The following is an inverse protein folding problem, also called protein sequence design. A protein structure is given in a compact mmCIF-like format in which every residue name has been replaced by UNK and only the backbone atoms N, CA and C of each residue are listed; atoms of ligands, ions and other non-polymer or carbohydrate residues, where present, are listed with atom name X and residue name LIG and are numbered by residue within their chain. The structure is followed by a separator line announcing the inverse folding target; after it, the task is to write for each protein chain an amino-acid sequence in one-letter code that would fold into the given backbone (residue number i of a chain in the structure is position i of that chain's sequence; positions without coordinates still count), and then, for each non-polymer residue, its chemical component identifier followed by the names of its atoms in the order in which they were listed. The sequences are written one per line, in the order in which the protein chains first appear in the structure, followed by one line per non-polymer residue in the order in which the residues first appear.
data_IF_599074292893
#
_entry.id   IF_599074292893
#
_cell.length_a   1.000
_cell.length_b   1.000
_cell.length_c   1.000
_cell.angle_alpha   90.00
_cell.angle_beta   90.00
_cell.angle_gamma   90.00
#
_symmetry.space_group_name_H-M   'P 1'
#
loop_
_entity.id
_entity.type
_entity.pdbx_description
1 polymer ?
#
# COMPACT_ATOMS: atom_id res chain seq x y z
N UNK A 1 -40.89 -19.90 2.67
CA UNK A 1 -41.12 -18.55 1.44
C UNK A 1 -41.36 -17.40 1.92
N UNK A 2 -40.45 -16.34 2.11
CA UNK A 2 -40.68 -14.67 2.29
C UNK A 2 -39.48 -13.94 1.71
N UNK A 3 -38.97 -13.86 0.72
CA UNK A 3 -37.62 -12.85 0.56
C UNK A 3 -37.38 -11.49 1.22
N UNK A 4 -36.07 -11.10 1.84
CA UNK A 4 -35.99 -9.68 2.77
C UNK A 4 -35.46 -8.45 1.51
N UNK A 5 -36.75 -7.50 1.92
CA UNK A 5 -35.71 -6.36 1.07
C UNK A 5 -34.77 -5.45 2.11
N UNK A 6 -33.88 -5.49 1.97
CA UNK A 6 -33.12 -5.22 2.52
C UNK A 6 -31.16 -4.81 1.80
N UNK A 7 -30.98 -5.24 0.38
CA UNK A 7 -29.76 -5.07 -0.69
C UNK A 7 -30.54 -3.20 -1.35
N UNK A 8 -31.55 -3.23 -1.20
CA UNK A 8 -32.09 -1.91 -2.34
C UNK A 8 -31.29 -0.80 -1.38
N UNK A 9 -31.12 -0.74 -0.12
CA UNK A 9 -31.28 0.84 0.37
C UNK A 9 -29.93 1.64 0.22
N UNK A 10 -28.56 0.22 0.79
CA UNK A 10 -27.35 0.43 0.45
C UNK A 10 -26.80 1.23 -1.05
N UNK A 11 -27.55 0.70 -2.11
CA UNK A 11 -27.42 1.24 -3.22
C UNK A 11 -27.77 2.52 -3.96
N UNK A 12 -29.55 3.17 -2.87
CA UNK A 12 -29.37 4.30 -2.73
C UNK A 12 -28.42 5.47 -2.63
N UNK A 13 -28.19 5.19 -1.70
CA UNK A 13 -26.93 5.54 -0.33
C UNK A 13 -25.80 6.15 -1.26
N UNK A 14 -25.27 4.61 -1.83
CA UNK A 14 -24.08 4.63 -2.81
C UNK A 14 -24.35 5.47 -4.14
N UNK A 15 -25.60 5.15 -4.63
CA UNK A 15 -25.88 6.43 -6.24
C UNK A 15 -25.94 7.61 -5.70
N UNK A 16 -26.18 8.51 -4.26
CA UNK A 16 -26.56 9.62 -3.66
C UNK A 16 -24.95 10.19 -3.36
N UNK A 17 -24.16 9.17 -2.82
CA UNK A 17 -22.53 9.99 -3.05
C UNK A 17 -21.76 10.25 -4.04
N UNK A 18 -22.44 9.45 -4.94
CA UNK A 18 -21.99 9.19 -6.60
C UNK A 18 -21.97 11.02 -6.82
N UNK A 19 -23.25 11.23 -6.87
CA UNK A 19 -23.98 12.41 -7.14
C UNK A 19 -23.86 13.54 -6.53
N UNK A 20 -23.32 13.66 -5.66
CA UNK A 20 -22.80 14.58 -4.45
C UNK A 20 -21.23 14.77 -5.23
N UNK A 21 -20.64 13.92 -5.36
CA UNK A 21 -19.29 13.77 -6.12
C UNK A 21 -19.36 14.80 -7.22
N UNK A 22 -19.94 14.43 -8.40
CA UNK A 22 -20.23 14.64 -9.26
C UNK A 22 -20.86 16.40 -9.65
N UNK A 23 -21.11 16.73 -8.24
CA UNK A 23 -21.77 18.38 -8.47
C UNK A 23 -20.81 18.68 -7.76
N UNK A 24 -20.11 18.28 -6.67
CA UNK A 24 -18.62 19.04 -6.49
C UNK A 24 -17.68 19.46 -7.55
N UNK A 25 -17.44 18.06 -8.19
CA UNK A 25 -16.76 18.33 -9.07
C UNK A 25 -16.92 19.50 -10.44
N UNK A 26 -18.31 19.32 -10.49
CA UNK A 26 -19.00 20.16 -11.80
C UNK A 26 -18.42 21.67 -10.90
N UNK A 27 -19.06 21.65 -9.99
CA UNK A 27 -18.94 22.99 -8.96
C UNK A 27 -17.73 23.94 -9.23
N UNK A 28 -16.45 22.61 -8.99
CA UNK A 28 -14.89 22.94 -8.95
C UNK A 28 -14.44 23.79 -10.11
N UNK A 29 -14.92 22.79 -11.51
CA UNK A 29 -14.39 23.31 -12.54
C UNK A 29 -15.11 24.26 -13.12
N UNK A 30 -16.73 24.76 -12.76
CA UNK A 30 -16.92 26.15 -13.03
C UNK A 30 -16.29 27.10 -12.14
N UNK A 31 -15.75 26.90 -10.88
CA UNK A 31 -14.87 28.00 -10.23
C UNK A 31 -13.29 28.42 -11.14
N UNK A 32 -13.45 27.34 -12.32
CA UNK A 32 -11.85 27.39 -12.47
C UNK A 32 -12.06 28.15 -13.47
N UNK A 33 -13.32 27.96 -14.40
CA UNK A 33 -13.10 28.40 -15.46
C UNK A 33 -13.85 30.22 -15.52
N UNK A 34 -13.94 30.85 -14.08
CA UNK A 34 -14.46 32.02 -13.99
C UNK A 34 -13.24 32.70 -12.93
N UNK A 35 -12.08 32.69 -13.36
CA UNK A 35 -11.15 33.80 -13.26
C UNK A 35 -11.07 34.94 -14.04
N UNK A 36 -11.81 35.81 -14.32
CA UNK A 36 -11.63 37.28 -15.10
C UNK A 36 -11.09 37.98 -13.69
N UNK A 37 -9.88 38.32 -13.97
CA UNK A 37 -9.23 39.39 -13.32
C UNK A 37 -9.86 40.75 -13.51
N UNK A 38 -10.28 41.35 -12.47
CA UNK A 38 -10.95 42.92 -11.66
C UNK A 38 -12.35 42.71 -11.08
N UNK A 39 -12.02 42.80 -10.21
CA UNK A 39 -12.65 44.27 -8.96
C UNK A 39 -12.70 44.09 -7.58
N UNK A 40 -11.58 45.20 -7.21
CA UNK A 40 -11.94 45.55 -5.59
C UNK A 40 -13.01 45.99 -5.01
N UNK A 41 -13.47 45.78 -4.02
CA UNK A 41 -13.98 46.50 -2.85
C UNK A 41 -15.74 46.16 -2.75
N UNK A 42 -15.82 46.09 -1.34
CA UNK A 42 -17.34 46.45 -0.86
C UNK A 42 -18.41 45.40 -1.05
N UNK A 43 -18.60 44.70 0.19
CA UNK A 43 -19.63 44.43 1.06
C UNK A 43 -18.82 44.43 2.62
N UNK A 44 -19.19 45.39 3.07
CA UNK A 44 -19.42 45.41 4.76
C UNK A 44 -20.40 44.51 5.52
N UNK A 45 -20.14 43.40 6.21
CA UNK A 45 -21.69 42.92 7.26
C UNK A 45 -20.70 42.23 8.06
N UNK A 46 -21.08 42.82 8.96
CA UNK A 46 -20.76 42.71 10.72
C UNK A 46 -21.36 41.21 11.26
N UNK A 47 -20.29 40.60 12.01
CA UNK A 47 -20.65 40.21 13.64
C UNK A 47 -21.03 38.11 13.23
N UNK A 48 -19.88 37.62 14.30
CA UNK A 48 -19.18 38.16 15.40
C UNK A 48 -18.20 37.03 15.71
N UNK A 49 -17.33 38.08 16.83
CA UNK A 49 -15.86 37.28 16.96
C UNK A 49 -15.67 36.34 18.00
N UNK A 50 -15.79 34.85 18.53
CA UNK A 50 -15.23 34.07 19.53
C UNK A 50 -14.86 32.79 18.69
N UNK A 51 -13.51 33.04 18.37
CA UNK A 51 -12.94 31.60 19.06
C UNK A 51 -11.42 31.75 18.42
N UNK A 52 -9.96 31.95 19.05
CA UNK A 52 -8.67 31.88 18.69
C UNK A 52 -8.17 30.98 17.90
N UNK A 53 -7.24 31.43 16.54
CA UNK A 53 -6.66 30.20 15.86
C UNK A 53 -5.93 29.12 16.49
N UNK A 54 -6.53 27.76 16.64
CA UNK A 54 -5.90 26.51 17.02
C UNK A 54 -4.40 26.49 15.96
N UNK A 55 -3.67 26.85 16.76
CA UNK A 55 -2.29 26.49 16.25
C UNK A 55 -1.87 25.05 15.65
N UNK A 56 -1.33 25.26 14.31
CA UNK A 56 -0.66 23.89 13.12
C UNK A 56 -0.47 22.67 14.41
N UNK A 57 0.06 23.44 15.49
CA UNK A 57 1.08 22.40 16.73
C UNK A 57 -0.56 21.30 17.43
N UNK A 58 -1.58 21.69 17.45
CA UNK A 58 -3.04 21.21 18.04
C UNK A 58 -3.82 19.85 17.29
N UNK A 59 -3.45 20.52 15.63
CA UNK A 59 -4.27 19.16 14.60
C UNK A 59 -3.07 18.28 14.44
N UNK A 60 -1.31 18.57 14.92
CA UNK A 60 -0.86 17.20 14.96
C UNK A 60 -1.41 16.56 15.73
N UNK A 61 -1.41 16.87 17.54
CA UNK A 61 -1.99 16.27 18.15
C UNK A 61 -2.94 15.29 18.20
N UNK A 62 -4.18 15.82 17.81
CA UNK A 62 -5.65 15.12 17.11
C UNK A 62 -4.96 13.42 16.34
N UNK A 63 -3.94 14.17 15.38
CA UNK A 63 -3.17 12.84 14.57
C UNK A 63 -2.71 11.88 15.48
N UNK A 64 -1.50 12.36 16.49
CA UNK A 64 -1.31 11.73 17.02
C UNK A 64 -1.63 10.78 18.23
N UNK A 65 -2.99 11.34 18.29
CA UNK A 65 -3.45 10.41 19.92
C UNK A 65 -4.47 8.88 19.13
N UNK A 66 -4.85 9.37 17.93
CA UNK A 66 -5.09 8.12 17.06
C UNK A 66 -4.22 6.71 16.75
N UNK A 67 -2.62 7.83 16.37
CA UNK A 67 -1.61 6.61 16.38
C UNK A 67 -1.15 5.65 17.59
N UNK A 68 -1.49 6.37 18.79
CA UNK A 68 -1.14 5.98 19.96
C UNK A 68 -1.73 4.60 20.31
N UNK A 69 -2.58 4.00 19.81
CA UNK A 69 -3.64 3.12 20.72
C UNK A 69 -3.21 1.93 19.71
N UNK A 70 -1.84 1.60 18.19
CA UNK A 70 -1.29 0.46 17.80
C UNK A 70 0.01 0.18 18.32
N UNK A 71 0.68 0.82 19.09
CA UNK A 71 2.13 0.92 19.65
C UNK A 71 2.48 0.60 20.79
N UNK A 72 1.45 -0.64 21.44
CA UNK A 72 1.86 -1.23 22.81
C UNK A 72 1.55 -3.00 22.09
N UNK A 73 2.41 -3.65 22.62
CA UNK A 73 2.66 -5.26 22.49
C UNK A 73 3.24 -6.07 21.20
N UNK A 74 4.51 -6.44 21.73
CA UNK A 74 5.08 -7.84 21.53
C UNK A 74 5.62 -7.94 20.46
N UNK A 75 7.16 -8.02 19.93
CA UNK A 75 8.25 -9.14 20.46
C UNK A 75 9.60 -8.66 20.06
N UNK A 76 10.16 -8.72 20.94
CA UNK A 76 11.96 -8.48 21.52
C UNK A 76 12.23 -9.80 21.50
N UNK A 77 12.55 -10.64 20.78
CA UNK A 77 13.62 -11.76 20.69
C UNK A 77 14.85 -11.50 21.04
N UNK A 78 15.68 -11.60 21.85
CA UNK A 78 16.84 -11.51 22.39
C UNK A 78 17.54 -12.03 21.09
N UNK A 79 18.63 -11.54 20.66
CA UNK A 79 19.76 -12.08 20.08
C UNK A 79 21.18 -12.23 20.63
N UNK A 80 21.69 -13.25 21.48
CA UNK A 80 23.13 -13.43 21.83
C UNK A 80 23.93 -13.21 20.99
N UNK A 81 25.63 -12.49 21.17
CA UNK A 81 26.24 -12.54 19.75
C UNK A 81 27.02 -13.85 20.43
N UNK A 82 27.56 -13.95 19.06
CA UNK A 82 29.03 -14.69 19.23
C UNK A 82 30.07 -14.86 17.74
N UNK A 83 31.03 -15.90 17.29
CA UNK A 83 31.88 -14.54 16.53
C UNK A 83 32.72 -15.34 15.59
N UNK A 84 33.16 -14.76 14.74
CA UNK A 84 34.40 -15.34 14.13
C UNK A 84 34.84 -15.95 12.23
N UNK A 85 35.22 -15.70 11.47
CA UNK A 85 36.29 -15.11 11.01
C UNK A 85 36.15 -14.38 9.65
N UNK A 86 36.81 -13.30 9.47
CA UNK A 86 37.65 -12.89 7.80
C UNK A 86 38.49 -14.05 7.23
N UNK A 87 37.97 -14.08 6.03
CA UNK A 87 39.39 -14.58 4.94
C UNK A 87 38.89 -13.80 3.46
N UNK A 88 39.55 -13.43 2.83
CA UNK A 88 39.83 -12.98 1.29
C UNK A 88 39.35 -13.91 0.35
N UNK A 89 38.98 -13.18 -0.76
CA UNK A 89 39.56 -12.61 -1.80
C UNK A 89 39.63 -13.58 -3.51
N UNK A 90 38.99 -12.86 -4.17
CA UNK A 90 38.83 -13.14 -5.91
C UNK A 90 38.84 -14.41 -6.67
N UNK A 91 38.20 -13.75 -7.57
CA UNK A 91 38.37 -14.15 -9.07
C UNK A 91 37.04 -15.76 -9.71
N UNK A 92 36.53 -14.98 -10.29
CA UNK A 92 36.94 -15.43 -11.61
C UNK A 92 35.81 -14.88 -12.39
N UNK A 93 36.00 -14.39 -13.31
CA UNK A 93 35.57 -14.05 -15.02
C UNK A 93 35.66 -15.50 -15.92
N UNK A 94 34.74 -15.56 -16.79
CA UNK A 94 34.80 -16.23 -18.01
C UNK A 94 34.14 -17.59 -18.26
N UNK A 95 33.53 -18.20 -19.27
CA UNK A 95 33.00 -19.31 -20.08
C UNK A 95 31.79 -19.23 -20.14
N UNK A 96 31.27 -18.99 -21.37
CA UNK A 96 31.54 -19.56 -22.53
C UNK A 96 30.38 -18.83 -23.55
N UNK A 97 30.66 -18.29 -24.36
CA UNK A 97 29.66 -18.37 -25.61
C UNK A 97 30.13 -19.46 -26.55
N UNK A 98 29.02 -19.79 -27.06
CA UNK A 98 28.89 -21.39 -28.19
C UNK A 98 27.92 -20.80 -29.00
N UNK A 99 28.45 -20.41 -30.10
CA UNK A 99 27.62 -19.91 -31.60
C UNK A 99 27.02 -21.38 -31.89
N UNK A 100 25.95 -21.66 -32.23
CA UNK A 100 25.60 -22.97 -33.38
C UNK A 100 25.42 -22.12 -35.16
N UNK A 101 26.27 -22.86 -35.85
CA UNK A 101 25.97 -22.43 -37.54
C UNK A 101 24.46 -22.83 -38.11
N UNK A 102 23.69 -22.15 -38.44
CA UNK A 102 22.62 -22.22 -38.94
C UNK A 102 22.81 -22.40 -40.99
N UNK A 103 22.06 -23.52 -41.29
CA UNK A 103 21.86 -23.81 -42.54
C UNK A 103 20.81 -23.10 -43.01
N UNK A 104 20.63 -22.87 -44.13
CA UNK A 104 19.56 -22.02 -44.63
C UNK A 104 18.59 -23.27 -45.56
N UNK A 105 17.12 -23.67 -45.08
CA UNK A 105 16.48 -24.68 -45.67
C UNK A 105 15.59 -23.59 -46.29
N UNK A 106 15.89 -23.30 -47.67
CA UNK A 106 14.97 -23.17 -48.88
C UNK A 106 13.58 -23.88 -48.69
N UNK A 107 12.47 -22.70 -48.25
CA UNK A 107 10.82 -23.13 -48.20
C UNK A 107 10.32 -22.36 -49.16
N UNK A 108 9.77 -22.98 -50.58
CA UNK A 108 9.31 -22.46 -50.89
C UNK A 108 7.38 -22.27 -50.82
N UNK A 109 6.66 -21.33 -50.20
CA UNK A 109 5.65 -21.28 -49.99
C UNK A 109 5.23 -19.94 -50.55
N UNK A 110 3.97 -20.45 -51.12
CA UNK A 110 2.52 -19.52 -52.14
C UNK A 110 2.52 -18.39 -51.81
N UNK A 111 2.59 -17.35 -51.81
CA UNK A 111 2.35 -15.93 -52.18
C UNK A 111 0.54 -15.96 -51.74
N UNK A 112 0.09 -15.67 -50.13
CA UNK A 112 -0.77 -15.40 -50.04
C UNK A 112 -0.80 -13.67 -49.28
N UNK A 113 -0.73 -12.50 -49.85
CA UNK A 113 -0.96 -11.10 -49.54
C UNK A 113 -1.60 -11.19 -48.48
N UNK A 114 -1.89 -11.69 -46.56
CA UNK A 114 -2.25 -10.92 -45.87
C UNK A 114 -1.44 -10.07 -44.83
N UNK A 115 -1.79 -8.42 -45.54
CA UNK A 115 -1.12 -7.65 -44.83
C UNK A 115 -0.35 -7.48 -43.89
N UNK A 116 0.78 -7.98 -43.41
CA UNK A 116 1.52 -7.38 -42.17
C UNK A 116 0.72 -6.42 -41.09
N UNK A 117 0.49 -5.73 -41.37
CA UNK A 117 -0.23 -4.57 -41.19
C UNK A 117 -1.26 -4.87 -40.06
N UNK A 118 -2.52 -6.12 -40.88
CA UNK A 118 -3.16 -6.41 -39.99
C UNK A 118 -3.27 -7.58 -39.01
N UNK A 119 -1.99 -8.32 -38.78
CA UNK A 119 -1.35 -9.36 -38.00
C UNK A 119 -0.91 -8.67 -36.38
N UNK A 120 -0.21 -7.15 -36.98
CA UNK A 120 0.26 -6.46 -35.99
C UNK A 120 -0.98 -6.11 -35.47
N UNK A 121 -1.80 -5.34 -35.79
CA UNK A 121 -3.20 -4.77 -35.32
C UNK A 121 -3.95 -5.54 -34.31
N UNK A 122 -4.36 -6.84 -34.98
CA UNK A 122 -4.91 -8.33 -33.99
C UNK A 122 -4.14 -8.12 -33.38
N UNK A 123 -2.84 -8.34 -33.10
CA UNK A 123 -1.80 -8.77 -31.65
C UNK A 123 -1.79 -7.82 -30.85
N UNK A 124 -2.17 -6.34 -31.10
CA UNK A 124 -2.27 -5.57 -30.22
C UNK A 124 -3.28 -5.63 -29.73
N UNK A 125 -4.50 -5.79 -30.29
CA UNK A 125 -6.02 -5.81 -30.01
C UNK A 125 -6.11 -6.54 -28.73
N UNK A 126 -5.39 -7.76 -29.08
CA UNK A 126 -5.62 -9.36 -28.39
C UNK A 126 -4.73 -8.78 -27.09
N UNK A 127 -3.70 -8.53 -27.31
CA UNK A 127 -2.98 -7.95 -25.64
C UNK A 127 -3.46 -7.02 -24.96
N UNK A 128 -4.00 -5.98 -25.60
CA UNK A 128 -4.69 -4.84 -25.06
C UNK A 128 -6.09 -5.13 -24.22
N UNK A 129 -6.81 -5.64 -24.36
CA UNK A 129 -7.97 -7.26 -24.00
C UNK A 129 -7.57 -7.95 -23.12
N UNK A 130 -6.95 -8.52 -23.04
CA UNK A 130 -5.88 -9.47 -21.68
C UNK A 130 -5.94 -8.58 -21.07
N UNK A 131 -5.24 -7.04 -21.30
CA UNK A 131 -4.54 -6.28 -20.08
C UNK A 131 -5.79 -5.91 -19.14
N UNK A 132 -6.70 -5.45 -20.33
CA UNK A 132 -8.10 -4.74 -19.29
C UNK A 132 -8.76 -5.65 -19.06
N UNK A 133 -8.96 -7.21 -19.16
CA UNK A 133 -9.40 -8.32 -18.25
C UNK A 133 -8.75 -8.47 -16.92
N UNK A 134 -7.48 -8.38 -17.11
CA UNK A 134 -6.55 -8.52 -15.61
C UNK A 134 -6.77 -7.61 -14.90
N UNK A 135 -6.92 -6.47 -15.54
CA UNK A 135 -7.11 -4.86 -14.87
C UNK A 135 -8.47 -5.05 -13.99
N UNK A 136 -9.15 -5.24 -14.90
CA UNK A 136 -10.91 -5.08 -14.13
C UNK A 136 -11.06 -6.65 -13.27
N UNK A 137 -10.13 -7.51 -13.33
CA UNK A 137 -10.07 -8.78 -12.13
C UNK A 137 -9.81 -8.16 -10.84
N UNK A 138 -8.41 -7.00 -11.25
CA UNK A 138 -7.47 -6.76 -9.55
C UNK A 138 -8.36 -5.83 -9.30
N UNK A 139 -9.32 -4.58 -10.24
CA UNK A 139 -10.15 -3.47 -9.09
C UNK A 139 -11.14 -4.69 -8.47
N UNK A 140 -11.99 -5.91 -8.72
CA UNK A 140 -13.01 -6.43 -8.20
C UNK A 140 -12.17 -7.49 -6.73
N UNK A 141 -10.75 -7.80 -7.04
CA UNK A 141 -9.87 -8.09 -6.31
C UNK A 141 -10.20 -7.17 -4.82
N UNK A 142 -9.70 -5.72 -5.11
CA UNK A 142 -9.68 -5.00 -4.21
C UNK A 142 -10.95 -4.62 -3.95
N UNK A 143 -11.97 -4.60 -4.14
CA UNK A 143 -13.33 -4.36 -3.45
C UNK A 143 -13.10 -5.12 -2.18
N UNK A 144 -12.37 -6.13 -2.32
CA UNK A 144 -13.02 -7.41 -1.16
C UNK A 144 -12.44 -7.23 0.21
N UNK A 145 -12.99 -7.90 0.70
CA UNK A 145 -12.48 -7.42 2.49
C UNK A 145 -11.33 -9.05 2.76
N UNK A 146 -10.21 -8.41 3.24
CA UNK A 146 -9.24 -9.23 3.68
C UNK A 146 -9.74 -10.65 4.79
N UNK A 147 -9.63 -11.73 4.20
CA UNK A 147 -9.99 -12.43 5.60
C UNK A 147 -8.93 -12.62 6.80
N UNK A 148 -9.91 -13.18 7.12
CA UNK A 148 -9.50 -13.20 9.10
C UNK A 148 -8.25 -13.86 9.07
N UNK A 149 -7.90 -14.67 8.45
CA UNK A 149 -6.28 -15.64 8.20
C UNK A 149 -5.44 -14.16 8.33
N UNK A 150 -5.83 -13.15 7.59
CA UNK A 150 -4.69 -12.07 7.51
C UNK A 150 -4.62 -11.08 8.08
N UNK A 151 -6.01 -10.87 9.20
CA UNK A 151 -5.70 -9.83 10.48
C UNK A 151 -5.59 -10.67 11.74
N UNK A 152 -4.75 -9.70 12.22
CA UNK A 152 -4.43 -9.86 13.91
C UNK A 152 -5.79 -10.31 14.80
N UNK A 153 -5.85 -10.42 16.12
CA UNK A 153 -6.87 -10.42 16.98
C UNK A 153 -7.43 -9.42 17.29
N UNK A 154 -7.39 -8.31 16.77
CA UNK A 154 -7.84 -7.13 17.01
C UNK A 154 -8.40 -6.50 15.74
N UNK A 155 -8.33 -7.31 14.78
CA UNK A 155 -8.81 -7.10 13.11
C UNK A 155 -7.78 -6.06 12.41
N UNK A 156 -6.52 -5.86 12.74
CA UNK A 156 -5.57 -5.37 12.13
C UNK A 156 -4.92 -5.91 11.19
N UNK A 157 -4.10 -5.42 10.03
CA UNK A 157 -3.27 -5.66 9.34
C UNK A 157 -2.07 -5.17 9.92
N UNK A 158 -1.28 -6.37 10.01
CA UNK A 158 0.10 -6.43 10.58
C UNK A 158 1.13 -6.07 9.19
N UNK A 159 2.69 -5.15 9.12
CA UNK A 159 3.58 -5.32 8.08
C UNK A 159 3.57 -6.91 7.26
N UNK A 160 3.81 -8.01 8.03
CA UNK A 160 3.46 -9.24 7.92
C UNK A 160 2.77 -9.73 7.09
N UNK A 161 1.67 -9.69 7.52
CA UNK A 161 0.38 -10.04 6.85
C UNK A 161 -0.02 -9.14 5.98
N UNK A 162 -0.08 -7.89 5.58
CA UNK A 162 -0.25 -7.48 4.64
C UNK A 162 0.53 -7.64 3.16
N UNK A 163 1.90 -7.75 3.91
CA UNK A 163 3.02 -8.51 2.79
C UNK A 163 2.15 -9.84 2.40
N UNK A 164 1.96 -10.81 2.88
CA UNK A 164 1.21 -11.69 2.55
C UNK A 164 0.33 -11.91 1.66
N UNK A 165 -0.66 -10.98 2.08
CA UNK A 165 -2.31 -10.47 1.86
C UNK A 165 -1.80 -10.16 -0.07
N UNK A 166 -0.69 -9.32 -0.23
CA UNK A 166 -0.41 -8.74 -1.44
C UNK A 166 0.10 -9.25 -2.51
N UNK A 167 1.43 -10.50 -1.86
CA UNK A 167 1.78 -11.92 -2.10
C UNK A 167 0.83 -12.86 -2.59
N UNK A 168 -0.37 -12.93 -2.32
CA UNK A 168 -1.50 -14.22 -2.17
C UNK A 168 -1.96 -13.47 -3.49
N UNK A 169 -2.91 -12.34 -3.25
CA UNK A 169 -4.00 -11.44 -4.02
C UNK A 169 -2.77 -10.92 -5.43
N UNK A 170 -1.71 -10.77 -5.18
CA UNK A 170 -1.55 -10.23 -6.63
C UNK A 170 -0.19 -11.02 -7.39
N UNK A 171 0.59 -11.78 -6.43
CA UNK A 171 1.89 -12.40 -6.89
C UNK A 171 3.15 -11.59 -6.59
N UNK A 172 4.11 -12.26 -6.03
CA UNK A 172 5.35 -11.65 -5.42
C UNK A 172 5.90 -10.62 -6.56
N UNK A 173 5.73 -10.89 -7.92
CA UNK A 173 5.88 -10.09 -8.89
C UNK A 173 4.48 -8.99 -9.57
N UNK A 174 3.62 -8.95 -8.52
CA UNK A 174 2.63 -8.19 -8.94
C UNK A 174 2.97 -7.20 -8.70
N UNK A 175 3.68 -6.81 -7.11
CA UNK A 175 3.63 -5.11 -7.07
C UNK A 175 5.12 -4.99 -6.94
N UNK A 176 5.60 -3.85 -6.28
CA UNK A 176 6.48 -3.18 -5.87
C UNK A 176 6.62 -2.12 -4.61
N UNK A 177 8.02 -2.25 -4.05
CA UNK A 177 7.87 -0.72 -2.93
C UNK A 177 8.76 -0.50 -2.73
N UNK A 178 8.90 1.07 -2.67
CA UNK A 178 10.38 2.18 -3.01
C UNK A 178 9.87 3.04 -1.79
N UNK A 179 11.23 2.90 -0.77
CA UNK A 179 11.30 4.02 0.14
C UNK A 179 11.62 5.59 -0.34
N UNK A 180 11.05 6.06 -0.93
CA UNK A 180 11.65 7.38 -1.58
C UNK A 180 12.60 8.34 -0.67
N UNK A 181 11.92 8.55 0.59
CA UNK A 181 12.70 9.36 1.53
C UNK A 181 12.03 8.96 3.12
N UNK A 182 13.40 8.99 3.74
CA UNK A 182 13.49 8.87 4.92
C UNK A 182 14.08 10.20 5.87
N UNK A 183 13.70 11.14 6.73
CA UNK A 183 14.12 11.43 7.47
C UNK A 183 13.86 11.72 9.03
N UNK A 184 14.94 12.21 9.83
CA UNK A 184 14.37 12.37 11.25
C UNK A 184 14.11 13.32 11.47
N UNK A 185 12.48 13.87 12.45
CA UNK A 185 12.13 14.77 12.28
C UNK A 185 12.19 15.37 14.27
N UNK A 186 12.53 14.25 14.52
CA UNK A 186 13.00 14.73 16.67
C UNK A 186 14.05 13.79 16.98
N UNK A 187 15.30 14.34 17.48
CA UNK A 187 15.64 13.45 17.88
C UNK A 187 16.17 14.21 19.93
N UNK A 188 15.74 13.24 20.95
CA UNK A 188 15.90 14.27 22.20
C UNK A 188 16.38 13.42 23.19
N UNK A 189 17.01 13.48 23.65
CA UNK A 189 17.42 12.99 25.15
C UNK A 189 16.68 13.30 26.38
N UNK A 190 16.27 12.36 27.04
CA UNK A 190 15.00 12.80 27.92
C UNK A 190 16.12 13.24 29.54
N UNK A 191 15.44 13.30 30.39
CA UNK A 191 15.71 13.49 31.53
C UNK A 191 15.75 12.04 32.41
N UNK A 192 15.05 11.10 31.99
CA UNK A 192 15.36 9.84 32.43
C UNK A 192 16.50 8.84 31.94
N UNK A 193 17.58 9.20 30.96
CA UNK A 193 18.84 8.87 30.17
C UNK A 193 18.05 8.19 29.08
N UNK A 194 16.87 8.47 28.40
CA UNK A 194 16.32 8.05 27.34
C UNK A 194 16.28 8.89 26.14
N UNK A 195 16.69 7.90 25.11
CA UNK A 195 16.54 8.91 23.53
C UNK A 195 15.23 8.45 23.17
N UNK A 196 14.51 9.77 22.97
CA UNK A 196 13.04 9.62 22.03
C UNK A 196 13.45 10.20 20.53
N UNK A 197 13.10 9.33 19.30
CA UNK A 197 13.22 10.25 18.15
C UNK A 197 11.98 9.70 17.51
N UNK A 198 11.82 10.31 16.33
CA UNK A 198 10.90 10.46 15.33
C UNK A 198 11.36 10.48 14.06
N UNK A 199 10.89 9.84 13.12
CA UNK A 199 11.19 9.42 11.84
C UNK A 199 10.11 9.88 10.80
N UNK A 200 9.88 10.33 10.33
CA UNK A 200 8.96 10.48 8.81
C UNK A 200 9.83 9.37 7.52
N UNK A 201 8.59 9.00 6.89
CA UNK A 201 9.21 7.81 5.67
C UNK A 201 8.18 7.78 4.54
N UNK A 202 8.59 8.65 3.51
CA UNK A 202 7.94 8.43 2.14
C UNK A 202 7.93 7.42 1.82
N UNK A 203 6.82 6.80 0.67
CA UNK A 203 6.83 5.31 0.12
C UNK A 203 5.93 5.35 -0.99
N UNK A 204 6.45 4.32 -2.31
CA UNK A 204 6.00 4.66 -3.09
C UNK A 204 5.52 2.87 -3.30
N UNK A 205 4.06 2.77 -3.88
CA UNK A 205 3.99 1.32 -3.69
C UNK A 205 3.17 1.36 -5.25
N UNK A 206 3.65 0.55 -6.00
CA UNK A 206 3.12 0.03 -7.30
C UNK A 206 2.18 -1.39 -7.46
N UNK A 207 1.20 -1.37 -8.17
CA UNK A 207 0.43 -2.51 -8.32
C UNK A 207 0.46 -2.69 -9.56
N UNK A 208 1.18 -3.74 -10.30
CA UNK A 208 1.49 -3.81 -11.50
C UNK A 208 0.50 -3.98 -12.27
N UNK A 209 -0.50 -3.18 -13.81
CA UNK A 209 -1.45 -2.76 -14.07
C UNK A 209 -2.42 -1.84 -13.40
N UNK A 210 -2.41 -0.94 -12.32
CA UNK A 210 -2.99 -0.74 -11.36
C UNK A 210 -2.11 0.73 -11.64
N UNK A 211 -1.51 0.51 -11.37
CA UNK A 211 -0.62 1.95 -10.48
C UNK A 211 0.23 2.27 -9.56
N UNK A 212 0.87 3.65 -9.34
CA UNK A 212 1.40 3.76 -8.04
C UNK A 212 0.68 4.80 -7.14
N UNK A 213 0.86 4.39 -5.81
CA UNK A 213 0.40 5.23 -4.45
C UNK A 213 1.76 5.60 -4.20
N UNK A 214 1.64 6.73 -3.63
CA UNK A 214 2.38 7.19 -2.52
C UNK A 214 1.77 7.75 -1.61
N UNK A 215 2.27 7.00 -0.09
CA UNK A 215 2.15 7.72 1.27
C UNK A 215 3.35 8.06 2.46
N UNK A 216 2.79 8.28 3.50
CA UNK A 216 4.09 9.26 4.82
C UNK A 216 3.45 8.19 5.91
N UNK A 217 4.38 7.80 6.19
CA UNK A 217 4.57 7.31 7.60
C UNK A 217 5.17 7.85 8.55
N UNK A 218 4.95 7.43 10.02
CA UNK A 218 5.44 8.26 10.87
C UNK A 218 6.15 7.08 12.17
N UNK A 219 7.24 6.94 12.49
CA UNK A 219 7.58 6.06 13.73
C UNK A 219 8.46 6.87 14.34
N UNK A 220 7.81 6.05 15.86
CA UNK A 220 8.50 6.60 17.24
C UNK A 220 9.46 5.95 18.05
N UNK A 221 10.52 5.84 17.96
CA UNK A 221 11.39 5.24 19.09
C UNK A 221 11.94 5.87 20.18
N UNK A 222 11.83 4.67 21.35
CA UNK A 222 12.15 5.35 22.77
C UNK A 222 13.72 4.35 23.37
N UNK A 223 14.54 4.00 23.66
CA UNK A 223 15.37 3.37 24.25
C UNK A 223 16.98 4.08 24.90
N UNK A 224 17.51 3.47 26.05
CA UNK A 224 18.34 4.54 26.58
C UNK A 224 19.63 4.04 25.54
N UNK A 225 19.57 3.11 25.06
CA UNK A 225 20.67 3.38 23.06
C UNK A 225 20.10 3.79 22.27
N UNK A 226 20.67 5.06 22.20
CA UNK A 226 20.14 5.97 20.75
C UNK A 226 20.34 5.51 19.57
N UNK A 227 20.93 4.22 19.46
CA UNK A 227 21.02 3.74 18.10
C UNK A 227 19.68 2.88 17.97
N UNK A 228 19.19 2.26 19.56
CA UNK A 228 18.26 1.31 19.13
C UNK A 228 17.12 1.89 19.11
N UNK A 229 16.82 3.22 19.82
CA UNK A 229 15.70 3.75 19.56
C UNK A 229 15.42 4.75 17.84
N UNK A 230 16.91 5.03 17.34
CA UNK A 230 16.98 4.97 15.95
C UNK A 230 16.49 3.84 14.98
N UNK A 231 16.44 2.85 15.39
CA UNK A 231 16.13 1.84 14.21
C UNK A 231 14.68 1.54 14.78
N UNK A 232 14.11 1.21 16.08
CA UNK A 232 12.34 1.41 16.76
C UNK A 232 12.03 2.08 15.67
N UNK A 233 11.91 3.88 15.98
CA UNK A 233 11.87 4.79 15.26
C UNK A 233 11.65 4.45 13.42
N UNK A 234 12.48 3.80 12.81
CA UNK A 234 12.46 3.90 11.46
C UNK A 234 11.56 2.99 10.89
N UNK A 235 11.80 1.60 11.86
CA UNK A 235 10.96 0.63 11.81
C UNK A 235 9.35 0.72 11.68
N UNK A 236 9.41 1.38 12.53
CA UNK A 236 7.89 1.58 12.75
C UNK A 236 7.40 2.59 11.43
N UNK A 237 7.91 3.72 11.16
CA UNK A 237 8.11 4.56 10.46
C UNK A 237 7.95 3.91 8.98
N UNK A 238 8.62 2.84 8.40
CA UNK A 238 8.78 2.17 7.72
C UNK A 238 7.47 1.33 7.03
N UNK A 239 7.20 0.63 8.32
CA UNK A 239 5.78 -0.44 8.46
C UNK A 239 4.56 0.77 8.25
N UNK A 240 4.72 1.60 8.94
CA UNK A 240 3.34 2.93 8.97
C UNK A 240 3.11 3.28 7.29
N UNK A 241 4.74 3.79 6.97
CA UNK A 241 4.10 4.16 5.35
C UNK A 241 3.66 3.01 4.40
N UNK A 242 4.00 1.81 4.44
CA UNK A 242 4.09 1.02 3.75
C UNK A 242 2.04 0.56 3.50
N UNK A 243 2.05 0.50 5.50
CA UNK A 243 0.38 0.13 5.48
C UNK A 243 -0.31 1.24 4.78
N UNK A 244 -0.27 2.64 5.27
CA UNK A 244 -0.95 3.67 4.67
C UNK A 244 -0.96 3.73 3.26
N UNK A 245 0.40 3.91 2.49
CA UNK A 245 0.31 3.86 1.36
C UNK A 245 -0.91 2.14 0.28
N UNK A 246 -0.54 0.83 1.32
CA UNK A 246 -1.23 0.11 0.66
C UNK A 246 -2.60 0.17 0.75
N UNK A 247 -3.38 1.07 1.97
CA UNK A 247 -4.72 1.06 1.83
C UNK A 247 -5.51 2.29 1.32
N UNK A 248 -4.67 2.95 -0.10
CA UNK A 248 -4.68 3.98 -1.13
C UNK A 248 -5.32 2.91 -2.14
N UNK A 249 -5.22 1.30 -1.92
CA UNK A 249 -5.35 0.98 -3.39
C UNK A 249 -7.04 0.41 -3.10
N UNK A 250 -7.65 0.12 -1.98
CA UNK A 250 -8.71 -0.90 -1.87
C UNK A 250 -9.03 -1.56 -0.30
N UNK A 251 -10.20 -1.57 -0.53
CA UNK A 251 -10.37 -2.42 0.51
C UNK A 251 -9.59 -3.63 1.55
N UNK A 252 -9.08 -4.25 0.32
CA UNK A 252 -8.76 -5.57 0.21
C UNK A 252 -7.08 -5.21 1.01
N UNK A 253 -6.48 -4.36 1.08
CA UNK A 253 -5.58 -3.69 1.72
C UNK A 253 -5.52 -2.85 2.27
N UNK A 254 -6.67 -3.17 3.03
CA UNK A 254 -6.67 -3.00 5.04
C UNK A 254 -7.86 -1.04 4.84
N UNK A 255 -7.98 -0.62 3.42
CA UNK A 255 -9.24 0.44 3.69
C UNK A 255 -10.29 0.06 4.71
N UNK A 256 -11.52 -1.19 4.41
CA UNK A 256 -11.91 -1.97 5.30
C UNK A 256 -12.26 -1.62 6.67
N UNK A 257 -11.08 -2.00 6.98
CA UNK A 257 -10.48 -2.48 8.49
C UNK A 257 -11.14 -1.34 9.36
N UNK A 258 -10.95 -0.13 8.64
CA UNK A 258 -11.04 1.36 9.60
C UNK A 258 -13.39 1.48 9.71
N UNK A 259 -13.39 0.69 8.95
CA UNK A 259 -15.25 0.87 8.83
C UNK A 259 -15.78 -0.47 9.76
N UNK A 260 -16.48 0.64 11.07
CA UNK A 260 -17.01 -0.39 12.08
C UNK A 260 -18.13 -1.04 11.76
N UNK A 261 -18.93 -1.04 10.85
CA UNK A 261 -19.47 -2.28 9.84
C UNK A 261 -18.98 -3.63 9.49
N UNK A 262 -18.19 -2.81 9.01
CA UNK A 262 -17.11 -4.71 8.15
C UNK A 262 -16.60 -4.99 9.42
N UNK A 263 -15.84 -4.56 10.27
CA UNK A 263 -15.52 -5.07 11.61
C UNK A 263 -16.49 -6.09 12.47
N UNK A 264 -17.59 -5.40 12.44
CA UNK A 264 -18.95 -5.78 13.87
C UNK A 264 -19.25 -7.61 12.58
N UNK A 265 -19.13 -7.31 11.47
CA UNK A 265 -19.30 -8.67 10.82
C UNK A 265 -19.07 -9.73 10.76
N UNK A 266 -17.51 -9.36 10.75
CA UNK A 266 -16.04 -9.87 10.80
C UNK A 266 -16.09 -10.74 12.04
N UNK A 267 -15.81 -9.90 13.27
CA UNK A 267 -16.21 -10.81 14.27
C UNK A 267 -17.13 -12.15 14.79
N UNK A 268 -18.60 -12.09 13.92
CA UNK A 268 -19.68 -13.04 13.67
C UNK A 268 -18.55 -14.70 12.87
N UNK A 269 -17.65 -13.98 11.98
CA UNK A 269 -16.93 -15.17 11.12
C UNK A 269 -16.18 -15.89 12.22
N UNK A 270 -16.09 -17.04 12.14
CA UNK A 270 -15.00 -18.26 12.53
C UNK A 270 -13.61 -18.13 12.17
N UNK A 271 -13.13 -17.52 13.07
CA UNK A 271 -11.48 -17.45 12.86
C UNK A 271 -11.18 -18.86 12.46
N UNK A 272 -10.27 -18.88 10.84
CA UNK A 272 -10.03 -20.14 10.46
C UNK A 272 -8.79 -20.57 11.20
N UNK A 273 -8.29 -21.83 11.08
CA UNK A 273 -7.37 -22.39 11.79
C UNK A 273 -5.90 -22.06 11.21
N UNK A 274 -4.39 -21.34 11.95
CA UNK A 274 -3.82 -21.48 11.39
C UNK A 274 -3.17 -23.05 11.07
N UNK A 275 -2.70 -22.53 9.76
CA UNK A 275 -2.04 -22.93 8.88
C UNK A 275 -0.96 -23.95 9.64
N UNK A 276 -0.63 -25.33 9.68
CA UNK A 276 0.45 -26.09 10.68
C UNK A 276 1.74 -25.93 9.63
N UNK A 277 2.87 -25.25 9.70
CA UNK A 277 4.28 -25.61 8.99
C UNK A 277 4.51 -27.22 9.06
N UNK A 278 4.33 -27.31 7.68
CA UNK A 278 4.98 -28.87 7.31
C UNK A 278 6.08 -29.00 7.43
N UNK A 279 7.04 -30.20 8.23
CA UNK A 279 8.64 -30.01 7.66
C UNK A 279 9.25 -30.17 6.08
N UNK A 280 8.52 -30.25 5.21
CA UNK A 280 8.83 -30.61 3.91
C UNK A 280 8.63 -29.35 2.97
N UNK A 281 7.52 -28.22 4.00
CA UNK A 281 7.87 -26.73 3.06
C UNK A 281 9.39 -26.03 4.10
N UNK A 282 10.10 -26.10 4.88
CA UNK A 282 11.45 -25.87 5.20
C UNK A 282 12.29 -25.83 3.99
N UNK A 283 12.92 -25.42 3.91
CA UNK A 283 14.24 -24.95 2.53
C UNK A 283 15.11 -25.23 3.29
N UNK A 284 15.92 -26.49 2.91
CA UNK A 284 17.37 -26.86 3.26
C UNK A 284 18.39 -26.36 2.69
N UNK A 285 18.84 -25.68 1.66
CA UNK A 285 19.54 -25.33 0.87
C UNK A 285 19.64 -27.13 0.21
N UNK A 286 19.76 -26.61 -1.17
CA UNK A 286 20.73 -28.01 -2.22
C UNK A 286 21.87 -28.10 -1.34
N UNK A 287 22.45 -28.90 -0.72
CA UNK A 287 24.11 -29.35 -0.72
C UNK A 287 24.64 -29.04 -2.29
#
# INVERSE_FOLDING_TARGET
MAELPRFTLSMKKNKQIAKQRREILAAATKAQESTDTNALNEANVELPTTSSPISAAEEVKAYATTALLSATSDNVASFESSPVPSTQVAVAQSILTEEIPVHPVQNTLDNTTTSQEGLAEVKTRIQDHDVETKREKIMKLLDMVPGLEFLDKEFKLTYTNIIDLMNDAFGPSGWSHKIIKCEEQHSKETTDNQHEVCYTVITALTLHQIGTQEGLGVGYGRSQVEGEARVLAITAAKSNAFLQTSRLFGSLTGNAIFDKDVINELKKEPRPPKKKLKKSMIYHGKD
#
